data_IF_891522602494
#
_entry.id   IF_891522602494
#
_cell.length_a   1.000
_cell.length_b   1.000
_cell.length_c   1.000
_cell.angle_alpha   90.00
_cell.angle_beta   90.00
_cell.angle_gamma   90.00
#
_symmetry.space_group_name_H-M   'P 1'
#
loop_
_entity.id
_entity.type
_entity.pdbx_description
1 polymer ?
#
# COMPACT_ATOMS: atom_id res chain seq x y z
N UNK A 1 33.20 23.95 -53.55
CA UNK A 1 31.88 23.32 -53.07
C UNK A 1 31.81 22.37 -52.14
N UNK A 2 33.10 21.37 -51.85
CA UNK A 2 32.55 20.49 -51.63
C UNK A 2 33.24 20.45 -49.69
N UNK A 3 33.58 21.04 -49.44
CA UNK A 3 33.59 21.01 -47.74
C UNK A 3 32.47 21.56 -47.00
N UNK A 4 31.31 22.23 -47.60
CA UNK A 4 29.81 22.41 -47.22
C UNK A 4 29.06 21.54 -46.62
N UNK A 5 29.16 20.51 -47.81
CA UNK A 5 27.96 19.39 -47.58
C UNK A 5 28.53 18.62 -46.31
N UNK A 6 29.96 18.39 -45.88
CA UNK A 6 30.61 17.34 -44.96
C UNK A 6 30.14 18.37 -42.89
N UNK A 7 30.07 19.69 -42.96
CA UNK A 7 29.55 19.97 -41.59
C UNK A 7 28.20 20.25 -41.78
N UNK A 8 27.30 20.05 -42.64
CA UNK A 8 25.81 19.94 -42.29
C UNK A 8 25.71 18.88 -41.66
N UNK A 9 26.35 17.23 -42.71
CA UNK A 9 25.67 15.81 -42.04
C UNK A 9 26.25 15.76 -40.82
N UNK A 10 27.72 16.06 -40.38
CA UNK A 10 27.68 15.98 -38.75
C UNK A 10 27.12 16.76 -37.74
N UNK A 11 26.00 17.87 -38.37
CA UNK A 11 25.34 18.73 -37.31
C UNK A 11 23.75 17.75 -37.16
N UNK A 12 23.70 16.83 -38.14
CA UNK A 12 22.68 16.21 -38.00
C UNK A 12 22.71 14.67 -36.91
N UNK A 13 23.73 14.57 -37.21
CA UNK A 13 24.04 13.31 -36.26
C UNK A 13 24.19 13.41 -34.75
N UNK A 14 24.33 14.50 -34.74
CA UNK A 14 24.26 14.91 -33.31
C UNK A 14 23.07 15.60 -32.67
N UNK A 15 22.02 15.76 -33.36
CA UNK A 15 20.38 15.75 -33.02
C UNK A 15 19.83 14.70 -32.41
N UNK A 16 20.50 13.79 -33.74
CA UNK A 16 19.57 12.18 -33.41
C UNK A 16 20.12 11.32 -32.07
N UNK A 17 20.82 11.83 -30.74
CA UNK A 17 21.53 10.88 -29.79
C UNK A 17 20.70 11.94 -28.75
N UNK A 18 19.90 12.46 -28.45
CA UNK A 18 19.11 13.18 -27.34
C UNK A 18 18.39 11.78 -27.14
N UNK A 19 18.67 11.23 -26.10
CA UNK A 19 17.47 9.88 -25.55
C UNK A 19 16.38 10.52 -25.56
N UNK A 20 15.48 10.22 -26.44
CA UNK A 20 13.84 10.17 -25.94
C UNK A 20 13.52 10.40 -24.68
N UNK A 21 13.85 11.23 -23.76
CA UNK A 21 13.28 11.12 -22.13
C UNK A 21 11.50 10.75 -22.44
N UNK A 22 11.51 9.34 -22.66
CA UNK A 22 10.65 8.26 -22.43
C UNK A 22 9.87 9.04 -20.73
N UNK A 23 9.39 9.97 -20.68
CA UNK A 23 9.19 9.19 -19.29
C UNK A 23 8.59 8.26 -18.69
N UNK A 24 9.23 7.40 -18.91
CA UNK A 24 9.06 6.31 -17.92
C UNK A 24 8.49 6.60 -16.28
N UNK A 25 6.83 6.54 -16.57
CA UNK A 25 6.19 6.75 -14.88
C UNK A 25 7.32 5.69 -13.40
N UNK A 26 7.31 6.20 -12.90
CA UNK A 26 8.05 5.43 -12.02
C UNK A 26 7.30 4.16 -11.94
N UNK A 27 8.34 3.08 -12.47
CA UNK A 27 7.68 1.77 -12.23
C UNK A 27 7.64 1.64 -10.92
N UNK A 28 6.15 0.85 -10.19
CA UNK A 28 6.11 0.41 -8.47
C UNK A 28 7.04 -0.72 -8.47
N UNK A 29 7.67 -0.29 -7.39
CA UNK A 29 8.27 -1.48 -6.99
C UNK A 29 7.78 -3.02 -6.30
N UNK A 30 8.14 -3.91 -6.99
CA UNK A 30 7.80 -5.23 -6.71
C UNK A 30 7.16 -5.54 -5.25
N UNK A 31 7.73 -5.03 -4.35
CA UNK A 31 7.64 -4.94 -3.05
C UNK A 31 6.53 -4.18 -3.40
N UNK A 32 6.50 -2.91 -3.21
CA UNK A 32 4.93 -2.22 -3.32
C UNK A 32 4.17 -2.94 -3.21
N UNK A 33 3.53 -3.41 -4.71
CA UNK A 33 2.82 -4.44 -5.22
C UNK A 33 2.51 -5.43 -4.28
N UNK A 34 3.21 -6.18 -3.65
CA UNK A 34 3.11 -7.30 -3.19
C UNK A 34 2.37 -6.90 -1.97
N UNK A 35 3.00 -5.95 -1.13
CA UNK A 35 2.17 -5.07 0.37
C UNK A 35 1.23 -4.79 -0.07
N UNK A 36 0.84 -3.98 -1.26
CA UNK A 36 -0.73 -3.54 -1.75
C UNK A 36 -1.79 -4.52 -2.12
N UNK A 37 -0.95 -6.05 -2.76
CA UNK A 37 -1.88 -6.87 -2.88
C UNK A 37 -2.58 -7.71 -1.49
N UNK A 38 -1.10 -7.82 -0.78
CA UNK A 38 -0.91 -8.26 0.64
C UNK A 38 -2.07 -7.53 1.74
N UNK A 39 -1.93 -6.26 1.60
CA UNK A 39 -3.30 -5.45 2.31
C UNK A 39 -4.10 -5.75 2.11
N UNK A 40 -4.79 -5.88 0.52
CA UNK A 40 -6.25 -6.05 -0.33
C UNK A 40 -6.60 -7.68 0.61
N UNK A 41 -5.92 -8.45 1.06
CA UNK A 41 -6.28 -9.69 1.63
C UNK A 41 -6.64 -9.17 2.95
N UNK A 42 -6.22 -8.47 3.88
CA UNK A 42 -6.72 -8.13 4.95
C UNK A 42 -7.97 -7.21 5.48
N UNK A 43 -8.42 -6.62 3.98
CA UNK A 43 -9.21 -5.21 4.31
C UNK A 43 -10.71 -6.36 5.03
N UNK A 44 -11.32 -7.25 4.30
CA UNK A 44 -12.37 -8.18 5.56
C UNK A 44 -12.29 -8.15 6.59
N UNK A 45 -11.26 -8.92 7.05
CA UNK A 45 -11.22 -8.88 8.68
C UNK A 45 -10.72 -7.48 9.50
N UNK A 46 -10.14 -6.65 8.88
CA UNK A 46 -10.08 -5.34 9.36
C UNK A 46 -11.30 -4.37 9.61
N UNK A 47 -12.43 -4.96 8.57
CA UNK A 47 -13.94 -3.83 8.47
C UNK A 47 -14.22 -4.83 9.41
N UNK A 48 -14.53 -6.01 9.39
CA UNK A 48 -15.68 -6.66 10.51
C UNK A 48 -14.51 -6.39 11.93
N UNK A 49 -13.55 -6.54 12.28
CA UNK A 49 -12.78 -5.81 13.65
C UNK A 49 -13.91 -4.77 13.81
N UNK A 50 -13.20 -3.52 12.89
CA UNK A 50 -13.87 -2.52 13.26
C UNK A 50 -15.27 -2.01 13.55
N UNK A 51 -16.28 -3.23 12.74
CA UNK A 51 -17.78 -2.97 13.33
C UNK A 51 -18.11 -4.09 14.40
N UNK A 52 -17.01 -4.94 14.49
CA UNK A 52 -17.44 -5.71 16.27
C UNK A 52 -16.87 -4.44 17.13
N UNK A 53 -15.68 -3.57 16.97
CA UNK A 53 -15.82 -2.85 18.19
C UNK A 53 -16.94 -1.68 18.11
N UNK A 54 -17.24 -1.04 17.42
CA UNK A 54 -17.93 -0.17 17.52
C UNK A 54 -19.44 -0.13 16.87
N UNK A 55 -19.99 -1.37 16.59
CA UNK A 55 -21.62 -2.27 16.57
C UNK A 55 -22.08 -1.44 15.69
N UNK A 56 -21.37 -0.91 14.56
CA UNK A 56 -22.29 -0.03 13.36
C UNK A 56 -21.36 -0.27 12.31
N UNK A 57 -21.61 -0.20 11.46
CA UNK A 57 -20.87 -0.28 9.79
C UNK A 57 -20.81 1.78 9.11
N UNK A 58 -20.50 1.99 10.28
CA UNK A 58 -20.47 3.53 9.94
C UNK A 58 -18.67 4.36 9.83
N UNK A 59 -18.44 3.82 10.30
CA UNK A 59 -16.76 3.90 10.34
C UNK A 59 -16.18 2.70 8.89
N UNK A 60 -15.71 3.85 8.28
CA UNK A 60 -14.34 3.22 7.00
C UNK A 60 -13.55 3.81 7.44
N UNK A 61 -12.78 3.33 6.80
CA UNK A 61 -10.50 3.31 6.42
C UNK A 61 -10.24 3.60 5.22
N UNK A 62 -9.29 4.46 5.37
CA UNK A 62 -8.50 4.34 4.05
C UNK A 62 -7.51 3.23 3.71
N UNK A 63 -7.58 2.21 2.57
CA UNK A 63 -6.94 1.28 2.21
C UNK A 63 -5.34 1.40 1.87
N UNK A 64 -5.23 2.86 1.51
CA UNK A 64 -3.89 3.37 1.16
C UNK A 64 -3.08 3.36 2.52
N UNK A 65 -3.83 4.16 3.08
CA UNK A 65 -2.89 5.03 4.53
C UNK A 65 -2.87 3.77 5.18
N UNK A 66 -3.40 2.29 5.39
CA UNK A 66 -3.06 1.57 6.06
C UNK A 66 -1.93 1.19 5.74
N UNK A 67 -1.25 0.85 6.98
CA UNK A 67 0.04 0.83 7.45
C UNK A 67 0.63 -0.70 8.10
N UNK A 68 1.02 -1.77 7.39
CA UNK A 68 2.02 -3.09 8.37
C UNK A 68 2.78 -2.78 9.37
N UNK A 69 2.64 -2.75 10.43
CA UNK A 69 3.48 -2.78 11.89
C UNK A 69 4.56 -3.65 11.66
N UNK A 70 3.79 -4.71 11.75
CA UNK A 70 4.78 -5.91 12.48
C UNK A 70 4.29 -6.73 11.47
N UNK A 71 5.09 -8.17 11.21
CA UNK A 71 5.14 -9.43 10.65
C UNK A 71 5.72 -10.16 11.56
N UNK A 72 5.22 -11.30 12.36
CA UNK A 72 5.84 -12.41 12.65
C UNK A 72 5.29 -13.70 12.77
N UNK A 73 6.28 -14.51 11.85
CA UNK A 73 5.42 -15.47 11.82
C UNK A 73 5.59 -16.78 13.52
N UNK A 74 4.39 -17.04 13.41
CA UNK A 74 4.03 -17.76 14.74
C UNK A 74 4.91 -19.14 15.46
N UNK A 75 4.92 -20.08 14.23
CA UNK A 75 6.29 -20.99 14.41
C UNK A 75 7.19 -21.14 13.10
N UNK A 76 8.68 -21.54 13.01
CA UNK A 76 9.04 -21.93 12.38
C UNK A 76 8.45 -23.11 11.12
N UNK A 77 8.89 -22.29 9.96
CA UNK A 77 8.58 -23.43 8.97
C UNK A 77 7.14 -23.51 8.32
N UNK A 78 5.93 -22.77 9.35
CA UNK A 78 4.32 -22.56 9.36
C UNK A 78 4.19 -21.71 8.77
N UNK A 79 3.31 -21.62 7.91
CA UNK A 79 2.07 -20.59 7.23
C UNK A 79 1.66 -19.83 7.61
N UNK A 80 1.19 -19.79 9.52
CA UNK A 80 0.58 -18.80 10.14
C UNK A 80 1.79 -17.65 10.62
N UNK A 81 0.82 -16.02 10.89
CA UNK A 81 1.59 -14.90 11.57
C UNK A 81 0.70 -14.26 11.95
N UNK A 82 1.34 -14.12 13.09
CA UNK A 82 0.52 -12.60 14.01
C UNK A 82 0.96 -11.40 12.68
N UNK A 83 -0.06 -10.38 12.29
CA UNK A 83 0.32 -9.05 11.34
C UNK A 83 -0.32 -8.12 12.15
N UNK A 84 0.10 -7.23 12.48
CA UNK A 84 -0.07 -5.89 13.12
C UNK A 84 -0.18 -4.67 12.13
N UNK A 85 -1.54 -4.23 11.99
CA UNK A 85 -1.76 -3.07 11.46
C UNK A 85 -1.88 -2.22 11.95
N UNK A 86 -2.19 -0.89 11.39
CA UNK A 86 -2.67 0.30 11.84
C UNK A 86 -3.64 0.74 10.22
N UNK A 87 -5.25 1.16 10.73
CA UNK A 87 -5.94 1.90 9.93
C UNK A 87 -6.01 3.70 11.10
N UNK A 88 -6.49 4.88 10.09
CA UNK A 88 -7.51 5.51 10.77
C UNK A 88 -8.73 5.58 10.03
N UNK A 89 -9.52 5.58 10.89
CA UNK A 89 -11.11 5.54 10.53
C UNK A 89 -11.63 7.01 10.28
N UNK A 90 -12.34 7.05 9.75
CA UNK A 90 -13.33 8.04 9.67
C UNK A 90 -15.00 7.57 9.66
N UNK A 91 -16.08 8.59 9.47
CA UNK A 91 -17.31 8.33 8.87
C UNK A 91 -17.70 9.39 8.05
N UNK A 92 -18.73 8.92 7.13
CA UNK A 92 -19.65 9.46 6.00
C UNK A 92 -17.88 9.99 4.78
N UNK A 93 -18.07 10.48 4.34
CA UNK A 93 -17.08 11.23 2.99
C UNK A 93 -15.63 11.75 4.06
N UNK A 94 -14.94 10.88 4.30
CA UNK A 94 -13.77 11.12 4.88
C UNK A 94 -14.33 11.86 6.05
N UNK A 95 -14.86 12.38 7.01
CA UNK A 95 -15.22 13.46 8.19
C UNK A 95 -14.90 12.64 9.55
N UNK A 96 -15.09 13.49 10.64
CA UNK A 96 -14.60 12.79 12.41
C UNK A 96 -16.01 12.42 12.38
N UNK A 97 -16.00 11.98 13.70
CA UNK A 97 -14.42 11.44 14.87
C UNK A 97 -13.71 10.53 13.68
N UNK A 98 -12.34 11.02 13.98
CA UNK A 98 -11.33 9.82 13.53
C UNK A 98 -10.78 8.96 14.92
N UNK A 99 -10.61 7.47 14.54
CA UNK A 99 -9.77 6.44 15.35
C UNK A 99 -9.00 6.06 14.71
N UNK A 100 -7.67 5.98 15.22
CA UNK A 100 -6.69 5.39 15.45
C UNK A 100 -6.57 4.06 15.63
N UNK A 101 -6.55 2.63 14.52
CA UNK A 101 -7.02 1.22 14.76
C UNK A 101 -5.79 0.73 14.99
N UNK A 102 -5.51 -0.16 16.14
CA UNK A 102 -4.12 -1.11 15.94
C UNK A 102 -4.65 -2.26 15.96
N UNK A 103 -4.69 -3.09 15.22
CA UNK A 103 -5.34 -4.57 15.23
C UNK A 103 -4.09 -5.47 15.03
N UNK A 104 -4.07 -6.36 15.85
CA UNK A 104 -3.18 -7.81 15.27
C UNK A 104 -4.37 -8.89 15.03
N UNK A 105 -3.75 -9.52 13.69
CA UNK A 105 -4.67 -10.39 13.11
C UNK A 105 -3.67 -12.11 13.11
N UNK A 106 -4.01 -13.09 13.72
CA UNK A 106 -3.44 -14.07 12.71
C UNK A 106 -4.27 -14.68 11.46
N UNK A 107 -2.83 -14.75 10.55
CA UNK A 107 -3.21 -14.95 9.00
C UNK A 107 -2.69 -16.01 8.89
N UNK A 108 -3.09 -17.24 8.48
CA UNK A 108 -3.11 -18.24 7.77
C UNK A 108 -4.06 -19.52 6.97
N UNK A 109 -3.47 -20.16 6.64
CA UNK A 109 -4.63 -21.03 5.38
C UNK A 109 -5.44 -21.40 5.78
N UNK A 110 -6.13 -21.24 6.99
CA UNK A 110 -7.50 -21.76 7.52
C UNK A 110 -8.05 -20.35 7.90
N UNK A 111 -7.49 -19.14 6.78
CA UNK A 111 -8.47 -18.02 7.24
C UNK A 111 -7.56 -16.58 8.42
N UNK A 112 -8.27 -15.41 8.21
CA UNK A 112 -7.57 -14.26 9.27
C UNK A 112 -8.59 -14.76 10.20
N UNK A 113 -8.04 -14.29 11.62
CA UNK A 113 -9.03 -14.06 12.57
C UNK A 113 -8.71 -12.63 13.50
N UNK A 114 -8.92 -11.96 14.05
CA UNK A 114 -8.57 -11.21 15.13
C UNK A 114 -8.43 -10.88 16.64
N UNK A 115 -7.13 -11.22 16.40
CA UNK A 115 -6.02 -11.63 18.13
C UNK A 115 -6.74 -10.15 18.90
N UNK A 116 -6.33 -9.30 19.16
CA UNK A 116 -6.39 -8.11 19.48
C UNK A 116 -6.97 -6.77 18.72
N UNK A 117 -7.45 -5.80 18.97
CA UNK A 117 -7.89 -4.89 18.42
C UNK A 117 -7.61 -3.27 19.58
N UNK A 118 -7.07 -2.38 19.51
CA UNK A 118 -6.72 -1.41 20.33
C UNK A 118 -6.73 -0.26 19.81
N UNK A 119 -8.19 0.66 20.07
CA UNK A 119 -8.53 2.09 19.62
C UNK A 119 -7.60 3.29 20.48
N UNK A 120 -7.51 3.79 19.80
CA UNK A 120 -6.56 5.59 20.05
C UNK A 120 -7.61 6.41 19.67
N UNK A 121 -8.44 7.82 20.22
CA UNK A 121 -8.50 8.37 19.44
C UNK A 121 -7.90 9.47 19.21
N UNK A 122 -8.33 10.19 17.75
CA UNK A 122 -7.25 11.07 17.16
C UNK A 122 -7.99 12.16 16.70
N UNK A 123 -7.63 13.31 16.74
CA UNK A 123 -7.88 15.00 16.52
C UNK A 123 -8.54 14.78 14.82
#
# INVERSE_FOLDING_TARGET
MKKIGFAVLIVCLFTLSLPGVAGAEPDESREKLITDAFKTTLIRAIDDAIVGYYGKREKSFGIYDMRVKDIQRTMQGGFAFLVKVQVETFEGPHNPPYGRETITLEVGPGGISVVKFEHDDIP
#
